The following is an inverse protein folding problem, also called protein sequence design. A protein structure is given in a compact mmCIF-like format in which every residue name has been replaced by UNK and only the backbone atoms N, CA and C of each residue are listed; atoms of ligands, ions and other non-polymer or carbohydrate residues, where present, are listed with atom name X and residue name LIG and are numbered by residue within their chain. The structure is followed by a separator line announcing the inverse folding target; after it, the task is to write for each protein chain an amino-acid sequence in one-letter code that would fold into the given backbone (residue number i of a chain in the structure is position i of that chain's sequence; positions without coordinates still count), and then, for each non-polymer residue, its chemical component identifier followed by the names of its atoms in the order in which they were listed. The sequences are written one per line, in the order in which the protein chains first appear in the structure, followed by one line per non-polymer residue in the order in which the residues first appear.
data_IF_782598422551
#
_entry.id   IF_782598422551
#
_cell.length_a   1.000
_cell.length_b   1.000
_cell.length_c   1.000
_cell.angle_alpha   90.00
_cell.angle_beta   90.00
_cell.angle_gamma   90.00
#
_symmetry.space_group_name_H-M   'P 1'
#
loop_
_entity.id
_entity.type
_entity.pdbx_description
1 polymer ?
#
# COMPACT_ATOMS: atom_id res chain seq x y z
N UNK A 1 3.82 -18.18 7.64
CA UNK A 1 4.79 -18.97 9.04
C UNK A 1 4.40 -20.30 9.57
N UNK A 2 5.36 -21.19 9.86
CA UNK A 2 5.30 -22.54 9.77
C UNK A 2 4.47 -23.07 11.14
N UNK A 3 4.60 -21.82 11.81
CA UNK A 3 3.31 -21.45 13.12
C UNK A 3 1.79 -21.87 13.01
N UNK A 4 1.46 -20.96 12.13
CA UNK A 4 0.43 -21.47 11.08
C UNK A 4 -0.63 -23.06 11.22
N UNK A 5 -1.83 -22.63 11.54
CA UNK A 5 -2.28 -24.10 10.91
C UNK A 5 -2.75 -24.29 9.73
N UNK A 6 -3.79 -25.20 9.24
CA UNK A 6 -3.99 -25.60 7.82
C UNK A 6 -5.27 -24.31 7.54
N UNK A 7 -5.81 -23.70 8.73
CA UNK A 7 -6.37 -22.30 8.19
C UNK A 7 -6.03 -21.37 7.47
N UNK A 8 -4.41 -21.41 7.57
CA UNK A 8 -4.07 -20.05 7.16
C UNK A 8 -3.56 -20.27 5.50
N UNK A 9 -3.94 -20.01 4.61
CA UNK A 9 -3.39 -19.55 3.23
C UNK A 9 -2.62 -18.63 3.29
N UNK A 10 -1.24 -18.95 2.65
CA UNK A 10 -0.30 -18.14 2.33
C UNK A 10 -0.45 -18.55 0.17
N UNK A 11 -1.00 -17.06 -0.18
CA UNK A 11 -1.29 -17.05 -1.42
C UNK A 11 -0.02 -16.83 -2.51
N UNK A 12 1.05 -16.29 -2.15
CA UNK A 12 2.37 -15.76 -2.95
C UNK A 12 1.85 -14.93 -3.77
N UNK A 13 1.09 -14.19 -3.90
CA UNK A 13 0.94 -13.45 -5.36
C UNK A 13 0.28 -11.81 -4.80
N UNK A 14 0.00 -10.98 -5.50
CA UNK A 14 -0.10 -9.60 -5.19
C UNK A 14 -1.61 -9.61 -3.97
N UNK A 15 -1.80 -8.40 -3.80
CA UNK A 15 -3.36 -8.34 -3.03
C UNK A 15 -4.59 -7.77 -4.02
N UNK A 16 -4.20 -8.20 -5.01
CA UNK A 16 -5.66 -8.63 -6.16
C UNK A 16 -5.92 -9.96 -6.01
N UNK A 17 -4.80 -10.53 -6.26
CA UNK A 17 -4.80 -12.09 -6.16
C UNK A 17 -5.60 -12.70 -4.92
N UNK A 18 -5.05 -11.98 -3.62
CA UNK A 18 -5.34 -12.53 -2.52
C UNK A 18 -6.98 -12.31 -2.57
N UNK A 19 -6.69 -11.51 -2.43
CA UNK A 19 -8.70 -10.95 -2.52
C UNK A 19 -9.42 -11.83 -3.25
N UNK A 20 -8.91 -12.23 -4.84
CA UNK A 20 -10.31 -13.26 -5.19
C UNK A 20 -9.60 -14.42 -4.45
N UNK A 21 -8.81 -15.15 -3.69
CA UNK A 21 -8.90 -15.85 -3.54
C UNK A 21 -9.54 -16.16 -1.89
N UNK A 22 -9.60 -15.06 -1.21
CA UNK A 22 -10.47 -15.02 -0.25
C UNK A 22 -11.77 -14.70 -0.17
N UNK A 23 -12.48 -14.25 -1.37
CA UNK A 23 -14.01 -14.07 -1.92
C UNK A 23 -14.23 -15.53 -2.29
N UNK A 24 -13.48 -16.11 -3.27
CA UNK A 24 -13.65 -17.54 -3.10
C UNK A 24 -13.81 -18.83 -2.33
N UNK A 25 -13.40 -18.14 -1.55
CA UNK A 25 -12.68 -19.45 -0.24
C UNK A 25 -14.03 -18.65 1.41
N UNK A 26 -14.35 -17.77 0.94
CA UNK A 26 -15.34 -17.10 1.80
C UNK A 26 -14.39 -16.49 3.17
N UNK A 27 -12.79 -16.68 3.03
CA UNK A 27 -12.14 -16.23 4.03
C UNK A 27 -11.98 -14.84 4.32
N UNK A 28 -11.43 -14.69 5.59
CA UNK A 28 -10.51 -13.10 6.05
C UNK A 28 -9.61 -13.03 5.92
N UNK A 29 -8.60 -12.08 5.22
CA UNK A 29 -8.09 -11.58 4.89
C UNK A 29 -7.61 -9.57 5.24
N UNK A 30 -6.19 -9.84 5.47
CA UNK A 30 -5.56 -7.80 5.44
C UNK A 30 -6.01 -7.54 4.56
N UNK A 31 -6.17 -6.90 4.03
CA UNK A 31 -6.41 -5.63 2.77
C UNK A 31 -5.61 -4.16 3.44
N UNK A 32 -4.72 -3.94 1.84
CA UNK A 32 -4.63 -2.03 1.65
C UNK A 32 -5.92 -1.67 1.38
N UNK A 33 -6.59 -0.64 1.86
CA UNK A 33 -7.51 0.01 1.36
C UNK A 33 -8.04 0.70 -0.13
N UNK A 34 -6.84 0.76 -0.85
CA UNK A 34 -7.07 1.27 -2.21
C UNK A 34 -7.26 -0.17 -3.13
N UNK A 35 -6.78 -1.18 -2.81
CA UNK A 35 -7.04 -2.57 -3.58
C UNK A 35 -8.37 -2.80 -2.90
N UNK A 36 -8.78 -2.89 -1.77
CA UNK A 36 -10.26 -2.98 -1.30
C UNK A 36 -11.46 -2.20 -2.24
N UNK A 37 -11.17 -0.90 -2.50
CA UNK A 37 -12.12 -0.36 -2.86
C UNK A 37 -12.30 -0.26 -4.41
N UNK A 38 -10.86 -0.85 -5.19
CA UNK A 38 -11.03 -1.46 -6.53
C UNK A 38 -11.25 -2.16 -6.86
N UNK A 39 -11.51 -3.09 -6.07
CA UNK A 39 -11.88 -4.41 -5.60
C UNK A 39 -13.06 -4.73 -6.17
N UNK A 40 -13.53 -5.03 -7.83
CA UNK A 40 -15.11 -5.51 -7.94
C UNK A 40 -16.12 -6.92 -7.46
N UNK A 41 -14.59 -8.19 -7.10
CA UNK A 41 -15.31 -9.58 -7.11
C UNK A 41 -15.50 -9.94 -5.61
N UNK A 42 -15.91 -8.86 -4.65
CA UNK A 42 -16.24 -8.88 -3.45
C UNK A 42 -17.03 -10.19 -2.92
N UNK A 43 -18.24 -10.54 -3.72
CA UNK A 43 -18.86 -11.43 -3.03
C UNK A 43 -19.54 -11.15 -1.68
N UNK A 44 -19.33 -11.97 -0.54
CA UNK A 44 -20.14 -11.55 0.71
C UNK A 44 -18.97 -11.17 1.57
N UNK A 45 -17.82 -10.33 1.24
CA UNK A 45 -16.79 -9.89 1.79
C UNK A 45 -16.93 -8.37 2.13
N UNK A 46 -17.21 -8.48 3.02
CA UNK A 46 -17.44 -6.81 3.69
C UNK A 46 -15.73 -6.32 4.63
N UNK A 47 -16.25 -5.22 4.68
CA UNK A 47 -15.09 -4.34 5.31
C UNK A 47 -15.48 -4.22 6.85
N UNK A 48 -14.70 -5.33 8.09
CA UNK A 48 -14.66 -5.99 9.13
C UNK A 48 -14.51 -4.90 10.14
N UNK A 49 -13.32 -4.66 10.01
CA UNK A 49 -12.57 -3.77 10.94
C UNK A 49 -11.22 -3.13 10.04
N UNK A 50 -11.07 -1.45 10.51
CA UNK A 50 -10.09 -0.63 10.17
C UNK A 50 -10.04 0.46 10.72
N UNK A 51 -8.89 1.15 11.02
CA UNK A 51 -8.41 2.60 11.73
C UNK A 51 -7.34 1.75 12.71
N UNK A 52 -7.21 0.74 13.27
CA UNK A 52 -6.37 0.58 14.39
C UNK A 52 -4.98 1.62 13.94
N UNK A 53 -4.35 1.61 14.72
CA UNK A 53 -2.95 2.12 14.96
C UNK A 53 -1.60 1.07 14.33
N UNK A 54 -1.73 -0.42 14.44
CA UNK A 54 -0.92 -1.58 14.09
C UNK A 54 -1.39 -1.91 12.88
N UNK A 55 -2.72 -1.72 12.24
CA UNK A 55 -2.94 -1.48 10.78
C UNK A 55 -2.37 -0.51 9.92
N UNK A 56 -1.45 0.49 10.91
CA UNK A 56 -0.77 1.48 9.94
C UNK A 56 0.11 1.44 8.50
N UNK A 57 -0.28 1.59 7.50
CA UNK A 57 0.61 0.79 6.36
C UNK A 57 1.38 2.46 5.57
N UNK A 58 3.08 2.87 6.16
CA UNK A 58 3.36 3.26 5.99
C UNK A 58 4.08 3.12 4.72
N UNK A 59 4.20 3.95 3.86
CA UNK A 59 4.87 4.44 2.42
C UNK A 59 6.52 4.87 2.40
N UNK A 60 6.98 4.66 2.06
CA UNK A 60 8.68 5.07 2.12
C UNK A 60 9.20 5.45 0.71
N UNK A 61 9.63 6.41 0.54
CA UNK A 61 10.33 6.85 -0.64
C UNK A 61 12.08 6.42 -0.27
N UNK A 62 13.10 4.98 -0.54
CA UNK A 62 14.23 4.77 0.05
C UNK A 62 15.24 5.36 -1.76
N UNK A 63 15.70 5.86 -1.92
CA UNK A 63 17.02 6.18 -2.99
C UNK A 63 18.18 5.47 -2.58
N UNK A 64 18.18 4.18 -3.44
CA UNK A 64 19.72 3.90 -3.71
C UNK A 64 20.63 4.58 -3.70
N UNK A 65 21.92 3.90 -2.82
CA UNK A 65 23.08 4.78 -2.16
C UNK A 65 24.08 4.18 -3.41
N UNK A 66 24.14 5.42 -4.08
CA UNK A 66 24.91 5.58 -5.18
C UNK A 66 26.78 5.20 -4.79
N UNK A 67 27.46 5.12 -3.65
CA UNK A 67 28.63 4.16 -3.60
C UNK A 67 28.12 3.01 -3.80
N UNK A 68 27.31 2.22 -3.04
CA UNK A 68 27.13 0.97 -3.25
C UNK A 68 27.26 0.83 -5.03
N UNK A 69 25.92 1.53 -5.45
CA UNK A 69 25.55 0.95 -6.94
C UNK A 69 26.02 2.34 -7.74
N UNK A 70 27.25 2.64 -8.32
CA UNK A 70 27.70 3.80 -9.29
C UNK A 70 27.11 3.86 -10.24
N UNK A 71 26.26 3.14 -10.41
CA UNK A 71 25.42 2.93 -12.15
C UNK A 71 23.64 3.76 -12.07
N UNK A 72 23.54 4.35 -10.32
CA UNK A 72 22.21 4.44 -9.95
C UNK A 72 22.01 5.95 -10.56
N UNK A 73 20.98 6.56 -11.12
CA UNK A 73 20.82 8.01 -11.32
C UNK A 73 20.19 8.79 -10.38
N UNK A 74 20.96 9.18 -9.45
CA UNK A 74 21.05 9.40 -7.70
C UNK A 74 20.70 11.15 -8.55
N UNK A 75 21.18 11.55 -9.15
CA UNK A 75 20.57 13.26 -9.43
C UNK A 75 19.16 13.04 -9.66
N UNK A 76 18.51 12.59 -10.12
CA UNK A 76 17.20 12.27 -10.32
C UNK A 76 16.58 11.46 -9.47
N UNK A 77 16.92 10.34 -8.26
CA UNK A 77 16.51 10.37 -7.54
C UNK A 77 16.47 11.21 -6.19
N UNK A 78 17.30 12.30 -6.05
CA UNK A 78 17.23 13.27 -5.33
C UNK A 78 16.19 14.34 -5.37
N UNK A 79 16.21 14.55 -6.70
CA UNK A 79 14.80 15.44 -7.54
C UNK A 79 13.27 15.05 -7.07
N UNK A 80 13.16 13.65 -7.26
CA UNK A 80 11.76 13.42 -7.22
C UNK A 80 11.86 13.12 -5.72
N UNK A 81 13.19 12.87 -4.60
CA UNK A 81 12.25 13.13 -3.52
C UNK A 81 12.23 14.65 -2.74
N UNK A 82 12.71 15.77 -3.27
CA UNK A 82 12.56 16.75 -3.03
C UNK A 82 10.79 17.18 -3.80
N UNK A 83 10.73 16.67 -5.18
CA UNK A 83 8.97 16.49 -5.41
C UNK A 83 8.18 16.41 -4.19
N UNK A 84 8.80 15.01 -3.56
CA UNK A 84 8.11 13.84 -3.00
C UNK A 84 7.23 14.90 -1.61
N UNK A 85 8.04 15.64 -1.43
CA UNK A 85 8.24 16.63 0.11
C UNK A 85 7.42 17.72 -0.37
N UNK A 86 6.88 18.06 -1.27
CA UNK A 86 6.70 19.41 -1.63
C UNK A 86 5.06 19.59 -1.47
N UNK A 87 4.49 20.91 -0.93
CA UNK A 87 2.98 20.86 -1.16
C UNK A 87 2.36 20.74 -2.31
N UNK A 88 2.98 20.30 -3.40
CA UNK A 88 2.56 20.05 -4.52
C UNK A 88 1.89 18.75 -4.85
N UNK A 89 3.60 17.77 -4.51
CA UNK A 89 2.84 15.93 -4.38
C UNK A 89 2.10 15.99 -2.78
N UNK A 90 2.06 16.74 -2.50
CA UNK A 90 0.59 16.84 -1.22
C UNK A 90 -0.63 17.05 -1.64
N UNK A 91 -0.53 18.01 -2.16
CA UNK A 91 -2.01 18.34 -2.61
C UNK A 91 -2.36 16.93 -3.54
N UNK A 92 -1.60 16.41 -4.82
CA UNK A 92 -2.23 15.67 -5.14
C UNK A 92 -2.26 13.98 -4.43
N UNK A 93 -1.62 13.88 -3.34
CA UNK A 93 -1.45 12.79 -2.67
C UNK A 93 -2.95 12.83 -1.85
N UNK A 94 -3.15 14.11 -1.61
CA UNK A 94 -4.66 14.10 -0.49
C UNK A 94 -5.83 13.79 -1.16
N UNK A 95 -5.55 14.48 -2.06
CA UNK A 95 -6.62 15.02 -3.21
C UNK A 95 -6.94 13.20 -4.24
N UNK A 96 -6.51 12.15 -3.53
CA UNK A 96 -7.02 11.60 -4.54
C UNK A 96 -7.54 10.31 -3.82
N UNK A 97 -8.75 10.16 -4.68
CA UNK A 97 -9.94 9.60 -4.13
C UNK A 97 -10.48 8.32 -5.12
N UNK A 98 -11.14 7.31 -4.14
CA UNK A 98 -11.54 6.08 -5.22
C UNK A 98 -13.26 5.92 -4.75
N UNK A 99 -13.92 6.23 -5.29
CA UNK A 99 -15.12 6.30 -5.34
C UNK A 99 -15.52 7.26 -4.21
N UNK A 100 -15.42 8.67 -4.01
CA UNK A 100 -15.04 9.85 -3.14
C UNK A 100 -14.65 9.72 -1.31
N UNK A 101 -13.78 8.35 -1.53
CA UNK A 101 -13.39 8.26 0.03
C UNK A 101 -11.37 8.13 -0.48
N UNK A 102 -11.06 9.31 0.29
CA UNK A 102 -9.16 9.69 0.63
C UNK A 102 -8.97 8.46 0.88
N UNK A 103 -7.73 8.41 0.06
CA UNK A 103 -6.91 6.98 0.59
C UNK A 103 -5.65 7.47 0.93
N UNK A 104 -5.11 8.05 0.65
CA UNK A 104 -3.74 8.27 1.51
C UNK A 104 -3.64 9.81 2.76
N UNK A 105 -2.95 10.04 3.52
CA UNK A 105 -2.87 11.04 4.27
C UNK A 105 -1.24 11.25 4.15
N UNK A 106 -0.99 12.67 3.74
CA UNK A 106 0.56 13.13 3.10
C UNK A 106 1.06 13.23 4.96
N UNK A 107 1.90 12.49 4.78
CA UNK A 107 3.17 12.74 6.42
C UNK A 107 4.64 12.52 5.78
N UNK A 108 5.07 12.98 5.00
CA UNK A 108 6.53 12.85 4.17
C UNK A 108 7.19 14.08 4.93
N UNK A 109 8.36 14.43 4.85
CA UNK A 109 8.86 15.59 5.50
C UNK A 109 9.82 15.03 5.27
N UNK A 110 11.17 15.97 5.06
CA UNK A 110 12.24 16.10 4.38
C UNK A 110 13.31 16.22 5.76
N UNK A 111 14.22 15.27 5.82
CA UNK A 111 14.95 14.80 6.95
C UNK A 111 16.70 15.57 6.70
#
# INVERSE_FOLDING_TARGET
PATFGPWYKAVGAGMGAALNTASGLNAYILADRASWLNFGNKGDLALLFAGDPALFNQYAFIPVSPEAHPGVRNDLAMKLEGWLVSDAAKDLIEAYEIGGEPLFVFNASAE
#
